data_IF_884216390315
#
_entry.id   IF_884216390315
#
_cell.length_a   1.000
_cell.length_b   1.000
_cell.length_c   1.000
_cell.angle_alpha   90.00
_cell.angle_beta   90.00
_cell.angle_gamma   90.00
#
_symmetry.space_group_name_H-M   'P 1'
#
loop_
_entity.id
_entity.type
_entity.pdbx_description
1 polymer ?
#
# COMPACT_ATOMS: atom_id res chain seq x y z
N UNK A 1 9.59 2.54 -1.96
CA UNK A 1 8.64 3.01 -2.95
C UNK A 1 9.20 2.03 -4.01
N UNK A 2 10.60 2.34 -4.57
CA UNK A 2 11.02 1.55 -6.00
C UNK A 2 10.61 0.06 -6.15
N UNK A 3 10.83 -0.48 -5.08
CA UNK A 3 11.28 -2.10 -4.94
C UNK A 3 9.47 -2.35 -5.10
N UNK A 4 8.15 -1.62 -4.01
CA UNK A 4 7.55 -1.88 -4.11
C UNK A 4 6.56 -2.04 -5.24
N UNK A 5 7.14 -0.89 -6.05
CA UNK A 5 6.63 -0.56 -7.29
C UNK A 5 7.07 -1.28 -8.69
N UNK A 6 8.27 -1.86 -8.31
CA UNK A 6 8.77 -3.03 -9.51
C UNK A 6 7.86 -4.05 -9.53
N UNK A 7 7.65 -4.71 -8.08
CA UNK A 7 7.06 -6.04 -7.83
C UNK A 7 5.99 -5.65 -8.18
N UNK A 8 4.93 -4.77 -8.11
CA UNK A 8 3.27 -4.34 -8.67
C UNK A 8 3.20 -4.48 -9.93
N UNK A 9 4.38 -3.73 -10.74
CA UNK A 9 4.43 -3.82 -12.29
C UNK A 9 4.18 -5.29 -13.02
N UNK A 10 4.83 -6.00 -11.87
CA UNK A 10 4.38 -7.87 -12.32
C UNK A 10 3.02 -8.35 -12.20
N UNK A 11 2.03 -7.69 -11.33
CA UNK A 11 0.94 -8.28 -10.93
C UNK A 11 0.21 -6.86 -10.73
N UNK A 12 -0.35 -6.13 -12.31
CA UNK A 12 -1.12 -5.01 -11.96
C UNK A 12 -2.91 -5.05 -11.93
N UNK A 13 -3.24 -6.10 -11.86
CA UNK A 13 -4.72 -6.40 -11.30
C UNK A 13 -4.76 -7.21 -10.00
N UNK A 14 -3.68 -7.38 -9.01
CA UNK A 14 -3.72 -7.66 -8.16
C UNK A 14 -3.20 -6.96 -6.38
N UNK A 15 -3.68 -7.50 -5.44
CA UNK A 15 -4.06 -6.79 -4.46
C UNK A 15 -2.44 -7.06 -4.08
N UNK A 16 -1.59 -5.93 -3.90
CA UNK A 16 0.09 -6.75 -3.34
C UNK A 16 0.32 -6.03 -1.87
N UNK A 17 0.37 -7.44 -1.27
CA UNK A 17 0.57 -7.36 0.06
C UNK A 17 2.20 -7.36 0.25
N UNK A 18 2.67 -5.99 1.21
CA UNK A 18 4.17 -6.53 1.28
C UNK A 18 4.18 -5.97 2.49
N UNK A 19 5.22 -6.92 2.74
CA UNK A 19 6.13 -7.12 3.93
C UNK A 19 6.62 -5.57 4.35
N UNK A 20 6.29 -5.49 5.61
CA UNK A 20 7.46 -4.24 6.36
C UNK A 20 6.74 -4.65 7.70
N UNK A 21 8.72 -5.20 8.35
CA UNK A 21 8.29 -5.28 9.70
C UNK A 21 7.65 -6.83 9.80
N UNK A 22 6.59 -6.31 11.07
CA UNK A 22 5.61 -7.44 11.25
C UNK A 22 4.31 -7.46 10.62
N UNK A 23 3.98 -6.34 9.89
CA UNK A 23 2.80 -6.28 8.92
C UNK A 23 2.95 -6.39 7.50
N UNK A 24 1.46 -6.90 6.69
CA UNK A 24 1.41 -6.50 5.52
C UNK A 24 0.98 -5.07 5.01
N UNK A 25 1.28 -4.77 4.56
CA UNK A 25 0.83 -2.79 3.93
C UNK A 25 0.54 -3.77 2.53
N UNK A 26 -0.28 -1.95 2.13
CA UNK A 26 -1.21 -1.83 1.11
C UNK A 26 -0.81 -0.73 1.01
N UNK A 27 -0.51 0.14 -0.57
CA UNK A 27 -0.26 1.08 -1.01
C UNK A 27 -0.90 1.78 -2.12
N UNK A 28 -1.55 2.92 -1.90
CA UNK A 28 -2.29 3.83 -2.94
C UNK A 28 -3.39 3.27 -3.40
N UNK A 29 -4.14 2.72 -4.84
CA UNK A 29 -5.32 2.68 -4.73
C UNK A 29 -5.11 0.96 -4.35
N UNK A 30 -4.25 0.27 -3.88
CA UNK A 30 -4.38 -1.03 -3.49
C UNK A 30 -4.68 -0.79 -1.84
N UNK A 31 -4.46 0.27 -1.18
CA UNK A 31 -4.66 0.52 0.20
C UNK A 31 -6.16 1.08 0.19
N UNK A 32 -6.78 1.99 -0.39
CA UNK A 32 -8.01 2.20 -0.84
C UNK A 32 -8.56 1.34 -1.14
N UNK A 33 -8.93 0.27 -1.71
CA UNK A 33 -9.51 -1.19 -1.83
C UNK A 33 -9.35 -2.11 -0.89
N UNK A 34 -8.24 -2.49 -0.21
CA UNK A 34 -7.82 -3.24 1.23
C UNK A 34 -8.96 -2.77 1.82
N UNK A 35 -8.75 -1.08 2.29
CA UNK A 35 -9.65 -0.91 3.91
C UNK A 35 -11.08 -1.13 3.21
N UNK A 36 -11.04 -0.67 2.67
CA UNK A 36 -13.20 -0.90 1.89
C UNK A 36 -13.48 -2.72 2.32
N UNK A 37 -12.55 -3.66 1.64
CA UNK A 37 -12.88 -4.67 1.64
C UNK A 37 -12.88 -5.49 2.92
N UNK A 38 -11.94 -5.20 3.73
CA UNK A 38 -11.48 -5.75 5.23
C UNK A 38 -12.07 -5.14 6.39
N UNK A 39 -12.63 -3.88 5.89
CA UNK A 39 -12.95 -2.52 7.03
C UNK A 39 -11.80 -2.45 7.92
N UNK A 40 -10.37 -2.26 7.45
CA UNK A 40 -9.27 -1.78 8.12
C UNK A 40 -8.97 -0.39 7.53
N UNK A 41 -8.60 0.70 8.60
CA UNK A 41 -8.82 2.22 8.78
C UNK A 41 -7.37 2.30 7.76
N UNK A 42 -7.62 3.05 6.47
CA UNK A 42 -7.17 4.03 5.51
C UNK A 42 -6.46 5.06 6.42
N UNK A 43 -5.23 4.79 6.21
CA UNK A 43 -3.95 5.41 7.18
C UNK A 43 -3.06 6.23 5.39
N UNK A 44 -2.50 7.12 6.12
CA UNK A 44 -1.28 7.67 4.93
C UNK A 44 0.20 7.73 5.83
N UNK A 45 1.09 7.90 4.61
CA UNK A 45 2.72 7.25 4.74
C UNK A 45 2.75 8.80 4.32
N UNK A 46 4.11 9.80 5.47
CA UNK A 46 4.55 10.49 4.67
C UNK A 46 6.01 10.07 3.94
N UNK A 47 6.67 10.83 2.85
CA UNK A 47 7.23 10.57 2.43
C UNK A 47 8.52 11.18 2.43
N UNK A 48 8.81 12.01 3.53
CA UNK A 48 9.91 13.10 3.55
C UNK A 48 9.80 14.09 2.82
N UNK A 49 9.55 13.80 1.43
CA UNK A 49 9.29 15.35 0.05
C UNK A 49 7.91 16.28 0.31
N UNK A 50 6.95 15.91 1.28
CA UNK A 50 5.91 16.66 1.45
C UNK A 50 4.75 16.12 0.69
N UNK A 51 5.26 14.60 0.38
CA UNK A 51 3.92 14.13 -0.44
C UNK A 51 3.46 13.05 0.13
N UNK A 52 2.09 12.33 0.73
CA UNK A 52 1.86 11.32 1.27
C UNK A 52 1.13 10.50 0.37
N UNK A 53 1.28 9.32 0.46
CA UNK A 53 0.81 7.84 0.21
C UNK A 53 -0.19 7.04 0.99
N UNK A 54 -1.50 7.03 0.45
CA UNK A 54 -2.55 6.32 1.17
C UNK A 54 -1.90 4.44 1.30
N UNK A 55 -2.13 4.33 2.46
CA UNK A 55 -1.77 2.83 3.47
C UNK A 55 -2.97 1.86 4.34
N UNK A 56 -2.74 1.01 4.07
CA UNK A 56 -3.71 0.41 4.76
C UNK A 56 -2.95 -1.14 5.27
N UNK A 57 -2.93 -1.85 6.49
CA UNK A 57 -2.16 -2.90 6.62
C UNK A 57 -2.33 -3.13 7.61
#
# INVERSE_FOLDING_TARGET
MQQHSQIKAKYPGALLLFRVGDFYETFGDDAVTTSRILGIILTKRANGSGTSIELAG
#
